data_IF_999741984898
#
_entry.id   IF_999741984898
#
_cell.length_a   1.000
_cell.length_b   1.000
_cell.length_c   1.000
_cell.angle_alpha   90.00
_cell.angle_beta   90.00
_cell.angle_gamma   90.00
#
_symmetry.space_group_name_H-M   'P 1'
#
loop_
_entity.id
_entity.type
_entity.pdbx_description
1 polymer ?
#
# COMPACT_ATOMS: atom_id res chain seq x y z
N UNK A 1 -57.37 -10.26 -37.52
CA UNK A 1 -56.64 -9.32 -37.14
C UNK A 1 -55.52 -10.00 -35.83
N UNK A 2 -55.82 -11.01 -35.54
CA UNK A 2 -54.69 -11.63 -34.55
C UNK A 2 -53.58 -12.62 -34.38
N UNK A 3 -53.13 -12.87 -35.48
CA UNK A 3 -51.82 -13.79 -35.91
C UNK A 3 -50.60 -12.85 -35.68
N UNK A 4 -50.71 -11.61 -36.11
CA UNK A 4 -49.48 -10.43 -36.35
C UNK A 4 -49.12 -9.63 -34.73
N UNK A 5 -50.29 -9.87 -33.91
CA UNK A 5 -50.07 -9.42 -32.54
C UNK A 5 -49.40 -10.14 -31.51
N UNK A 6 -49.39 -11.92 -32.08
CA UNK A 6 -48.79 -13.26 -31.71
C UNK A 6 -47.18 -13.06 -31.99
N UNK A 7 -46.73 -13.24 -32.79
CA UNK A 7 -45.51 -12.61 -33.83
C UNK A 7 -45.02 -11.71 -32.87
N UNK A 8 -45.57 -10.12 -33.01
CA UNK A 8 -44.64 -9.14 -32.57
C UNK A 8 -44.45 -9.72 -30.87
N UNK A 9 -45.59 -10.07 -30.03
CA UNK A 9 -45.38 -10.68 -28.69
C UNK A 9 -44.14 -11.64 -28.79
N UNK A 10 -43.95 -12.01 -29.50
CA UNK A 10 -42.96 -13.73 -29.59
C UNK A 10 -41.49 -12.86 -30.18
N UNK A 11 -41.37 -12.14 -30.89
CA UNK A 11 -40.34 -11.07 -31.51
C UNK A 11 -39.56 -10.36 -29.86
N UNK A 12 -40.27 -9.45 -29.21
CA UNK A 12 -39.92 -8.28 -28.33
C UNK A 12 -39.67 -9.71 -27.07
N UNK A 13 -40.61 -10.52 -26.51
CA UNK A 13 -40.24 -11.47 -25.54
C UNK A 13 -38.21 -12.41 -26.19
N UNK A 14 -38.22 -12.65 -27.41
CA UNK A 14 -36.92 -12.93 -27.53
C UNK A 14 -35.86 -11.86 -27.33
N UNK A 15 -36.16 -10.68 -28.27
CA UNK A 15 -35.39 -9.97 -27.79
C UNK A 15 -34.75 -9.29 -25.89
N UNK A 16 -36.49 -9.01 -25.24
CA UNK A 16 -35.61 -9.06 -24.26
C UNK A 16 -34.75 -10.25 -23.27
N UNK A 17 -34.99 -11.12 -24.08
CA UNK A 17 -34.22 -12.03 -23.10
C UNK A 17 -33.07 -12.04 -24.04
N UNK A 18 -32.32 -11.67 -25.28
CA UNK A 18 -31.27 -11.50 -25.65
C UNK A 18 -30.72 -10.69 -24.88
N UNK A 19 -30.95 -9.44 -24.45
CA UNK A 19 -30.73 -8.17 -23.57
C UNK A 19 -30.38 -8.69 -22.37
N UNK A 20 -31.88 -9.30 -21.70
CA UNK A 20 -30.78 -10.12 -20.16
C UNK A 20 -29.70 -11.13 -20.43
N UNK A 21 -29.43 -12.25 -21.25
CA UNK A 21 -28.37 -13.11 -21.12
C UNK A 21 -27.01 -12.05 -21.39
N UNK A 22 -26.92 -10.87 -22.07
CA UNK A 22 -25.71 -10.05 -22.39
C UNK A 22 -25.56 -9.21 -20.85
N UNK A 23 -26.09 -9.49 -20.26
CA UNK A 23 -26.14 -8.22 -19.08
C UNK A 23 -25.33 -9.11 -17.90
N UNK A 24 -24.57 -10.33 -18.11
CA UNK A 24 -23.85 -11.03 -17.20
C UNK A 24 -22.23 -10.95 -16.95
N UNK A 25 -21.83 -9.25 -17.33
CA UNK A 25 -20.40 -8.83 -17.39
C UNK A 25 -19.52 -8.94 -16.29
N UNK A 26 -20.11 -9.21 -15.37
CA UNK A 26 -19.17 -8.28 -13.96
C UNK A 26 -19.06 -9.44 -12.97
N UNK A 27 -19.12 -10.83 -12.78
CA UNK A 27 -18.92 -11.76 -11.64
C UNK A 27 -18.23 -12.81 -11.81
N UNK A 28 -17.16 -12.93 -12.22
CA UNK A 28 -16.14 -13.97 -12.62
C UNK A 28 -14.46 -13.43 -12.50
N UNK A 29 -14.48 -13.28 -11.21
CA UNK A 29 -13.16 -13.50 -10.18
C UNK A 29 -13.70 -14.97 -9.70
N UNK A 30 -13.17 -16.28 -9.80
CA UNK A 30 -13.26 -17.26 -9.34
C UNK A 30 -13.15 -17.62 -7.85
N UNK A 31 -13.94 -18.66 -7.02
CA UNK A 31 -14.66 -18.69 -5.58
C UNK A 31 -13.18 -18.96 -5.36
N UNK A 32 -12.22 -19.55 -5.96
CA UNK A 32 -10.54 -19.75 -5.28
C UNK A 32 -9.80 -18.79 -5.66
N UNK A 33 -9.85 -17.83 -6.03
CA UNK A 33 -9.24 -16.76 -5.88
C UNK A 33 -9.40 -15.18 -4.88
N UNK A 34 -10.88 -15.50 -4.60
CA UNK A 34 -11.12 -14.82 -3.20
C UNK A 34 -10.78 -15.68 -1.88
N UNK A 35 -10.33 -17.11 -2.30
CA UNK A 35 -9.65 -17.65 -0.88
C UNK A 35 -8.33 -17.63 -0.48
N UNK A 36 -7.73 -17.63 -1.29
CA UNK A 36 -6.10 -17.34 -1.62
C UNK A 36 -5.64 -15.75 -1.30
N UNK A 37 -6.41 -14.89 -1.46
CA UNK A 37 -6.07 -13.32 -1.16
C UNK A 37 -7.14 -12.87 -0.06
N UNK A 38 -6.78 -13.02 1.34
CA UNK A 38 -7.12 -12.57 2.31
C UNK A 38 -7.15 -10.99 2.47
N UNK A 39 -7.98 -10.30 2.45
CA UNK A 39 -7.98 -8.70 2.75
C UNK A 39 -7.36 -8.54 3.66
N UNK A 40 -6.31 -7.57 3.90
CA UNK A 40 -5.15 -7.29 4.87
C UNK A 40 -5.25 -5.57 5.00
N UNK A 41 -5.73 -5.26 6.21
CA UNK A 41 -5.81 -3.33 6.71
C UNK A 41 -4.02 -3.43 7.31
N UNK A 42 -3.36 -2.79 6.69
CA UNK A 42 -2.50 -2.19 7.22
C UNK A 42 -2.41 -0.53 7.67
N UNK A 43 -2.30 -0.43 9.24
CA UNK A 43 -2.60 0.69 9.98
C UNK A 43 -1.21 1.54 9.42
N UNK A 44 -1.18 2.98 9.19
CA UNK A 44 0.05 3.79 8.94
C UNK A 44 0.19 5.30 10.06
N UNK A 45 0.79 5.34 10.59
CA UNK A 45 0.85 6.24 11.60
C UNK A 45 2.04 7.52 11.32
N UNK A 46 1.63 8.62 11.31
CA UNK A 46 2.62 9.84 11.07
C UNK A 46 2.30 10.72 11.95
N UNK A 47 3.38 11.91 11.87
CA UNK A 47 3.53 13.29 13.15
C UNK A 47 3.12 14.57 12.01
N UNK A 48 3.67 13.83 10.76
CA UNK A 48 3.96 15.13 9.85
C UNK A 48 3.59 14.70 8.40
N UNK A 49 3.36 15.55 7.51
CA UNK A 49 2.50 14.85 5.88
C UNK A 49 1.53 14.63 6.25
N UNK A 50 0.19 15.80 5.77
CA UNK A 50 -1.06 15.53 5.36
C UNK A 50 -1.51 14.19 4.50
N UNK A 51 -2.49 13.24 4.91
CA UNK A 51 -2.87 12.19 3.95
C UNK A 51 -3.06 12.43 2.61
N UNK A 52 -3.07 13.67 1.81
CA UNK A 52 -2.60 13.98 0.45
C UNK A 52 -1.64 13.76 -0.12
N UNK A 53 -0.26 14.42 1.11
CA UNK A 53 0.68 13.69 0.41
C UNK A 53 1.33 12.38 0.08
N UNK A 54 0.30 11.46 0.64
CA UNK A 54 0.30 10.00 0.62
C UNK A 54 -0.34 9.38 -0.43
N UNK A 55 -1.54 10.13 -0.44
CA UNK A 55 -2.39 9.51 -1.63
C UNK A 55 -2.19 9.01 -3.03
N UNK A 56 -1.59 10.13 -3.66
CA UNK A 56 -1.38 9.14 -4.85
C UNK A 56 0.01 7.75 -4.92
N UNK A 57 1.20 7.86 -3.65
CA UNK A 57 1.66 6.31 -3.54
C UNK A 57 0.77 5.22 -2.70
N UNK A 58 -0.51 5.64 -2.25
CA UNK A 58 -0.85 4.39 -1.65
C UNK A 58 -1.92 3.64 -3.06
N UNK A 59 -2.87 4.86 -3.49
CA UNK A 59 -3.24 4.55 -4.58
C UNK A 59 -2.91 3.74 -5.69
N UNK A 60 -1.64 4.13 -6.17
CA UNK A 60 -0.80 3.49 -6.98
C UNK A 60 -0.37 2.25 -6.35
N UNK A 61 -0.17 1.96 -5.45
CA UNK A 61 0.35 0.57 -4.65
C UNK A 61 -1.22 -0.25 -4.46
N UNK A 62 -2.07 0.37 -4.13
CA UNK A 62 -3.24 -0.70 -4.08
C UNK A 62 -4.14 -1.00 -5.52
N UNK A 63 -3.77 -0.39 -6.54
CA UNK A 63 -4.01 -0.65 -7.85
C UNK A 63 -3.29 -2.02 -8.61
N UNK A 64 -2.20 -2.20 -7.29
CA UNK A 64 -1.27 -3.08 -7.36
C UNK A 64 -1.37 -4.36 -6.94
N UNK A 65 -1.96 -3.87 -5.91
CA UNK A 65 -2.20 -4.76 -4.61
C UNK A 65 -3.91 -4.73 -3.98
N UNK A 66 -5.04 -4.81 -4.39
CA UNK A 66 -6.03 -4.34 -4.34
C UNK A 66 -7.09 -5.20 -3.32
N UNK A 67 -6.02 -6.39 -2.70
CA UNK A 67 -6.30 -6.94 -1.23
C UNK A 67 -5.80 -6.06 -0.11
N UNK A 68 -4.79 -5.33 -0.52
CA UNK A 68 -4.36 -4.67 1.07
C UNK A 68 -4.99 -3.23 0.75
N UNK A 69 -5.62 -2.55 1.95
CA UNK A 69 -5.88 -1.77 2.61
C UNK A 69 -4.74 -0.94 3.54
N UNK A 70 -4.68 0.15 3.10
CA UNK A 70 -4.24 1.61 4.00
C UNK A 70 -4.72 2.29 4.89
N UNK A 71 -5.22 2.48 6.06
CA UNK A 71 -5.28 3.57 7.07
C UNK A 71 -4.33 4.04 7.51
N UNK A 72 -4.40 5.54 6.71
CA UNK A 72 -3.61 6.37 7.52
C UNK A 72 -4.39 7.25 8.37
N UNK A 73 -2.99 7.60 9.67
CA UNK A 73 -3.43 8.62 10.84
C UNK A 73 -2.67 9.56 10.96
N UNK A 74 -3.14 10.85 10.62
CA UNK A 74 -2.47 11.67 10.86
C UNK A 74 -2.65 12.06 12.74
N UNK A 75 -1.52 11.79 13.41
CA UNK A 75 -1.57 12.41 14.51
C UNK A 75 -0.77 13.46 14.29
N UNK A 76 -1.00 14.50 15.69
CA UNK A 76 -0.85 15.69 16.05
C UNK A 76 0.85 16.17 17.00
N UNK A 77 1.93 16.50 16.53
CA UNK A 77 3.30 16.27 16.28
C UNK A 77 3.95 16.15 18.15
N UNK A 78 2.53 16.77 18.41
CA UNK A 78 3.15 16.69 19.93
C UNK A 78 2.27 15.61 20.90
N UNK A 79 1.54 14.81 20.07
CA UNK A 79 0.99 14.15 21.01
C UNK A 79 1.36 12.25 20.69
N UNK A 80 2.17 12.32 19.34
CA UNK A 80 2.63 11.47 18.81
C UNK A 80 3.30 10.37 19.43
N UNK A 81 4.48 10.72 20.29
CA UNK A 81 5.40 9.99 21.28
C UNK A 81 4.22 9.13 21.69
N UNK A 82 3.46 10.02 22.88
CA UNK A 82 2.99 9.62 23.67
C UNK A 82 1.87 8.05 23.13
N UNK A 83 1.00 8.88 21.98
CA UNK A 83 0.31 7.80 21.34
C UNK A 83 0.69 6.39 21.11
N UNK A 84 2.28 6.02 20.33
CA UNK A 84 2.87 5.53 20.00
C UNK A 84 3.18 4.41 21.28
N UNK A 85 3.55 5.20 22.33
CA UNK A 85 4.17 4.45 23.27
C UNK A 85 2.83 3.73 24.35
N UNK A 86 1.32 4.17 24.44
CA UNK A 86 0.49 3.83 24.81
C UNK A 86 0.27 2.86 23.81
N UNK A 87 0.28 2.59 22.86
CA UNK A 87 -0.43 1.75 21.64
C UNK A 87 0.55 0.83 21.15
N UNK A 88 2.05 1.03 21.72
CA UNK A 88 2.86 -0.26 22.02
C UNK A 88 2.59 -0.97 23.24
N UNK A 89 2.13 -0.38 24.58
CA UNK A 89 2.33 -1.15 25.77
C UNK A 89 0.72 -1.76 25.57
N UNK A 90 -0.25 -1.34 24.85
CA UNK A 90 -1.17 -2.01 24.91
C UNK A 90 -1.68 -3.06 23.94
N UNK A 91 -0.43 -3.64 23.18
CA UNK A 91 -0.32 -4.19 22.24
C UNK A 91 -1.40 -4.03 21.06
N UNK A 92 -1.61 -2.32 20.36
CA UNK A 92 -2.49 -2.03 19.50
C UNK A 92 -1.43 -1.39 18.49
N UNK A 93 -0.43 -1.01 18.50
CA UNK A 93 0.48 -0.53 17.89
C UNK A 93 0.41 -0.58 16.31
N UNK A 94 0.71 0.88 15.39
CA UNK A 94 0.85 0.81 14.37
C UNK A 94 1.41 -0.56 13.63
N UNK A 95 1.11 -0.85 12.43
CA UNK A 95 1.59 -1.97 11.12
C UNK A 95 2.98 -0.97 10.85
N UNK A 96 2.93 0.02 10.54
CA UNK A 96 3.49 1.06 9.96
C UNK A 96 3.53 2.57 10.49
N UNK A 97 4.62 3.00 10.75
CA UNK A 97 4.69 4.22 11.31
C UNK A 97 6.31 5.28 11.18
N UNK A 98 6.12 6.44 11.45
CA UNK A 98 7.34 7.55 11.28
C UNK A 98 7.82 7.77 12.40
N UNK A 99 9.32 7.78 12.88
CA UNK A 99 9.43 8.26 13.97
C UNK A 99 10.74 9.15 13.60
N UNK A 100 10.64 10.25 14.31
CA UNK A 100 12.48 11.23 13.87
C UNK A 100 13.45 10.23 14.14
N UNK A 101 15.17 10.47 12.90
CA UNK A 101 16.22 9.73 13.78
C UNK A 101 16.64 9.66 14.97
N UNK A 102 16.19 10.57 15.97
CA UNK A 102 17.17 10.40 16.99
C UNK A 102 16.23 9.86 18.46
N UNK A 103 14.83 9.41 17.95
CA UNK A 103 14.06 8.29 18.12
C UNK A 103 14.28 6.78 17.85
N UNK A 104 15.24 6.64 17.53
CA UNK A 104 15.90 5.44 16.75
C UNK A 104 16.03 4.48 18.13
N UNK A 105 17.57 4.85 18.93
CA UNK A 105 18.14 4.23 19.72
C UNK A 105 17.09 4.41 21.08
N UNK A 106 16.49 5.11 21.53
CA UNK A 106 15.66 5.00 22.31
C UNK A 106 14.39 3.95 22.41
N UNK A 107 13.87 3.47 20.98
CA UNK A 107 12.87 2.68 20.93
C UNK A 107 13.30 1.89 20.18
N UNK A 108 14.19 1.30 19.55
CA UNK A 108 14.83 0.49 19.04
C UNK A 108 14.25 -1.42 19.54
N UNK A 109 13.90 -1.59 21.14
CA UNK A 109 13.75 -2.63 21.30
C UNK A 109 12.21 -2.69 21.14
N UNK A 110 11.51 -1.66 20.12
CA UNK A 110 9.43 -1.61 20.39
C UNK A 110 9.37 -1.70 18.50
N UNK A 111 10.75 -1.41 17.77
CA UNK A 111 11.13 -1.89 16.30
C UNK A 111 11.40 -3.09 15.60
N UNK A 112 10.89 -3.42 14.91
CA UNK A 112 11.27 -4.91 13.96
C UNK A 112 12.30 -4.45 13.11
N UNK A 113 13.64 -5.07 13.41
CA UNK A 113 14.43 -4.78 12.26
C UNK A 113 14.06 -5.71 11.10
N UNK A 114 14.30 -4.83 9.72
CA UNK A 114 14.50 -5.45 8.26
C UNK A 114 14.55 -6.89 8.36
N UNK A 115 14.43 -8.07 7.70
CA UNK A 115 14.99 -8.98 7.83
C UNK A 115 15.51 -8.66 6.34
N UNK A 116 16.81 -8.88 5.97
CA UNK A 116 17.70 -9.08 4.93
C UNK A 116 17.49 -9.72 4.24
N UNK A 117 17.35 -11.40 4.82
CA UNK A 117 17.22 -12.45 4.22
C UNK A 117 15.82 -12.54 3.80
N UNK A 118 14.52 -12.40 3.89
CA UNK A 118 13.02 -12.56 3.76
C UNK A 118 12.88 -12.28 2.34
N UNK A 119 12.71 -13.45 1.48
CA UNK A 119 11.54 -12.82 0.56
C UNK A 119 10.37 -12.71 1.15
N UNK A 120 9.73 -11.45 0.27
CA UNK A 120 8.71 -10.48 0.90
C UNK A 120 7.90 -11.53 -0.25
N UNK A 121 6.68 -12.32 -0.20
CA UNK A 121 5.98 -13.00 -1.05
C UNK A 121 4.58 -11.97 -1.32
N UNK A 122 4.09 -11.30 -2.43
CA UNK A 122 3.48 -10.31 -2.96
C UNK A 122 2.32 -10.94 -3.91
N UNK A 123 1.16 -11.07 -3.77
CA UNK A 123 0.44 -11.69 -4.59
C UNK A 123 -0.41 -10.19 -5.24
N UNK A 124 -0.27 -10.55 -6.71
CA UNK A 124 -1.39 -9.37 -7.44
C UNK A 124 -1.89 -10.24 -8.72
N UNK A 125 -3.42 -9.67 -8.80
CA UNK A 125 -3.74 -10.24 -10.06
C UNK A 125 -3.02 -9.84 -11.02
N UNK A 126 -3.10 -10.46 -12.29
CA UNK A 126 -2.67 -9.83 -13.86
C UNK A 126 -3.88 -10.03 -14.92
N UNK A 127 -4.22 -9.04 -15.74
CA UNK A 127 -5.10 -10.08 -16.74
C UNK A 127 -3.85 -10.67 -17.70
N UNK A 128 -3.78 -12.19 -18.13
CA UNK A 128 -3.27 -12.74 -18.47
C UNK A 128 -4.48 -13.04 -19.80
N UNK A 129 -3.81 -13.61 -21.48
CA UNK A 129 -4.20 -14.36 -22.45
C UNK A 129 -4.31 -13.45 -23.86
N UNK A 130 -4.28 -14.27 -24.70
CA UNK A 130 -3.88 -12.93 -26.05
C UNK A 130 -5.23 -12.63 -26.48
N UNK A 131 -6.57 -13.87 -26.67
CA UNK A 131 -7.73 -13.22 -27.00
C UNK A 131 -8.72 -12.96 -26.21
N UNK A 132 -8.86 -13.48 -24.71
CA UNK A 132 -9.54 -13.52 -23.71
C UNK A 132 -8.80 -13.19 -22.66
N UNK A 133 -9.14 -12.17 -21.83
CA UNK A 133 -8.09 -11.52 -20.55
C UNK A 133 -9.07 -12.31 -19.91
N UNK A 134 -7.97 -13.20 -19.50
CA UNK A 134 -8.47 -13.52 -17.62
C UNK A 134 -8.23 -13.15 -16.30
N UNK A 135 -8.21 -13.15 -15.49
CA UNK A 135 -7.70 -12.62 -14.10
C UNK A 135 -6.59 -13.94 -13.84
N UNK A 136 -5.44 -13.82 -13.88
CA UNK A 136 -4.34 -14.56 -12.72
C UNK A 136 -3.79 -14.16 -11.60
N UNK A 137 -3.67 -14.83 -10.87
CA UNK A 137 -2.95 -14.70 -9.44
C UNK A 137 -1.07 -14.72 -9.51
N UNK A 138 -0.62 -13.79 -9.80
CA UNK A 138 0.90 -14.11 -10.01
C UNK A 138 1.33 -14.01 -8.18
N UNK A 139 2.63 -15.11 -7.58
CA UNK A 139 3.03 -14.87 -6.78
C UNK A 139 4.65 -13.70 -7.21
N UNK A 140 4.41 -12.46 -6.73
CA UNK A 140 6.28 -11.85 -7.45
C UNK A 140 6.84 -11.90 -5.60
N UNK A 141 7.72 -12.15 -5.91
CA UNK A 141 9.05 -12.58 -5.03
C UNK A 141 9.95 -11.42 -5.06
N UNK A 142 9.83 -10.29 -3.91
CA UNK A 142 10.48 -9.73 -4.20
C UNK A 142 11.77 -8.99 -2.47
N UNK A 143 12.83 -8.89 -3.01
CA UNK A 143 13.75 -9.13 -1.92
C UNK A 143 13.83 -7.49 -1.49
N UNK A 144 13.70 -7.87 0.30
CA UNK A 144 14.07 -7.03 0.83
C UNK A 144 14.99 -6.35 0.68
N UNK A 145 15.47 -4.76 0.79
CA UNK A 145 16.75 -3.96 0.77
C UNK A 145 17.65 -4.19 1.73
N UNK A 146 19.17 -4.98 0.97
CA UNK A 146 19.92 -5.05 1.75
C UNK A 146 21.05 -3.96 2.15
N UNK A 147 22.41 -4.31 2.73
CA UNK A 147 22.95 -2.91 3.41
C UNK A 147 23.70 -1.85 2.67
N UNK A 148 24.25 -3.08 1.60
CA UNK A 148 24.84 -2.33 0.01
C UNK A 148 23.37 -1.66 -0.66
N UNK A 149 22.43 -2.12 -1.02
CA UNK A 149 21.41 -1.49 -1.98
C UNK A 149 21.29 -0.04 -0.92
N UNK A 150 21.22 -0.32 0.47
CA UNK A 150 20.92 1.26 1.66
C UNK A 150 21.97 1.89 0.78
N UNK A 151 23.49 2.14 0.83
CA UNK A 151 24.31 2.26 0.78
C UNK A 151 24.11 3.13 -0.63
N UNK A 152 23.79 2.33 -1.69
CA UNK A 152 23.97 2.75 -3.22
C UNK A 152 22.49 3.82 -3.72
N UNK A 153 21.61 3.44 -2.97
CA UNK A 153 20.15 4.05 -3.14
C UNK A 153 20.01 5.30 -2.43
N UNK A 154 20.75 5.95 -1.01
CA UNK A 154 20.59 6.54 -0.19
C UNK A 154 22.12 7.48 -0.31
N UNK A 155 21.52 8.64 0.16
CA UNK A 155 23.23 9.20 0.72
C UNK A 155 23.75 8.96 1.67
N UNK A 156 25.45 9.68 1.81
CA UNK A 156 25.86 8.50 2.31
C UNK A 156 26.21 8.37 4.41
N UNK A 157 24.97 9.53 4.62
CA UNK A 157 24.49 10.10 6.13
C UNK A 157 23.37 9.13 6.25
N UNK A 158 22.76 8.53 5.70
CA UNK A 158 21.37 7.54 5.59
C UNK A 158 21.60 6.33 6.73
N UNK A 159 22.67 5.69 6.26
CA UNK A 159 23.20 4.40 6.89
C UNK A 159 23.23 4.37 8.00
N UNK A 160 24.09 5.59 9.11
CA UNK A 160 24.33 5.76 10.00
C UNK A 160 22.59 6.56 10.90
N UNK A 161 21.57 6.92 10.31
CA UNK A 161 20.61 7.55 10.73
C UNK A 161 20.15 5.76 10.94
N UNK A 162 19.90 4.95 10.54
CA UNK A 162 18.63 3.84 10.16
C UNK A 162 19.17 2.33 10.77
N UNK A 163 20.76 2.17 10.68
CA UNK A 163 21.18 1.02 11.20
C UNK A 163 21.82 1.33 12.90
N UNK A 164 21.19 0.25 13.34
CA UNK A 164 21.81 0.03 14.48
C UNK A 164 22.18 -1.72 14.74
N UNK A 165 23.48 -2.13 15.30
CA UNK A 165 23.89 -3.23 15.56
C UNK A 165 23.83 -4.38 14.40
N UNK A 166 24.04 -3.34 12.77
CA UNK A 166 24.00 -3.86 11.58
C UNK A 166 22.62 -4.37 10.60
N UNK A 167 21.84 -3.92 11.38
CA UNK A 167 20.40 -4.08 10.83
C UNK A 167 19.58 -2.59 10.36
N UNK A 168 18.77 -2.85 9.81
CA UNK A 168 18.09 -1.99 9.15
C UNK A 168 17.06 -1.34 9.99
N UNK A 169 16.52 -0.65 10.28
CA UNK A 169 15.01 -0.20 11.55
C UNK A 169 14.24 0.18 11.08
N UNK A 170 14.92 1.30 9.97
CA UNK A 170 13.45 2.04 9.07
C UNK A 170 14.35 2.41 8.24
N UNK A 171 13.23 2.95 7.28
CA UNK A 171 13.99 3.78 6.03
C UNK A 171 13.57 4.95 5.96
N UNK A 172 14.51 5.56 5.18
CA UNK A 172 14.08 7.28 5.52
C UNK A 172 13.33 7.79 3.77
N UNK A 173 12.69 8.66 4.90
CA UNK A 173 11.34 9.28 3.67
C UNK A 173 11.89 10.87 2.86
N UNK A 174 12.70 11.30 4.02
CA UNK A 174 13.00 12.60 3.86
C UNK A 174 14.88 12.70 4.78
N UNK A 175 15.15 13.99 4.05
CA UNK A 175 16.52 14.23 4.86
C UNK A 175 16.37 15.96 4.86
N UNK A 176 16.25 16.12 6.13
CA UNK A 176 16.29 17.75 6.53
C UNK A 176 17.56 18.33 6.83
N UNK A 177 18.10 19.30 5.95
CA UNK A 177 19.10 19.83 6.37
C UNK A 177 18.85 21.46 6.88
N UNK A 178 19.90 22.06 7.47
CA UNK A 178 19.47 23.38 8.21
C UNK A 178 20.29 23.96 6.80
N UNK A 179 19.56 24.94 6.63
CA UNK A 179 20.31 26.31 5.39
C UNK A 179 20.16 27.39 6.07
N UNK A 180 21.27 28.19 5.94
CA UNK A 180 21.70 29.92 5.97
C UNK A 180 20.35 30.90 4.54
N UNK A 181 19.68 31.44 5.46
CA UNK A 181 18.98 32.20 4.20
C UNK A 181 18.98 33.45 4.95
N UNK A 182 20.03 34.41 3.44
CA UNK A 182 19.76 36.37 4.28
C UNK A 182 18.99 37.10 3.18
N UNK A 183 18.46 38.00 3.69
CA UNK A 183 18.04 38.79 2.67
C UNK A 183 19.35 40.29 1.94
N UNK A 184 18.48 39.78 0.64
CA UNK A 184 19.66 40.42 -0.44
C UNK A 184 19.18 42.11 -0.49
N UNK A 185 18.16 42.37 -0.01
CA UNK A 185 18.22 44.10 0.42
C UNK A 185 18.91 44.96 1.16
N UNK A 186 19.74 44.41 1.97
CA UNK A 186 20.53 44.62 3.14
C UNK A 186 22.07 44.78 3.05
N UNK A 187 22.17 44.14 1.07
CA UNK A 187 23.81 44.30 0.78
C UNK A 187 23.97 45.54 -0.01
#
# INVERSE_FOLDING_TARGET
MGKNKKIQFFVISLIVVSLVSSGFGCKCVSKEMKERIKPINLVYWRAQDSKDAFSEIIHRFQKLYPHISITYNLIRAEEYEQALLEAWAEDRGPDIFSIPKNWLGKYQTKILPLKLSQEIIMSRQIMAGTIKKEPKIVREKKKALNLRELKEIFVETVPNDVLVDNKIYGLPLSLDVLALYYNRDLC
#
